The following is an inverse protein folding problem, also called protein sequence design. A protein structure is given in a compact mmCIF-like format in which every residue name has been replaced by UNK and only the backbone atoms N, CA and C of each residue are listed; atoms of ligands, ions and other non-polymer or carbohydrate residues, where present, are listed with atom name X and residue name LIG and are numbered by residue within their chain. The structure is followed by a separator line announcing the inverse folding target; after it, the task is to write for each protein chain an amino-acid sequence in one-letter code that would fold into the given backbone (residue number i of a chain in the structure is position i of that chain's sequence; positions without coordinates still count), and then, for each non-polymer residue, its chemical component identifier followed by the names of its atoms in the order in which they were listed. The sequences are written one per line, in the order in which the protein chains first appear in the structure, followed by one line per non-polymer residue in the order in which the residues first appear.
data_IF_513483594743
#
_entry.id   IF_513483594743
#
_cell.length_a   1.000
_cell.length_b   1.000
_cell.length_c   1.000
_cell.angle_alpha   90.00
_cell.angle_beta   90.00
_cell.angle_gamma   90.00
#
_symmetry.space_group_name_H-M   'P 1'
#
loop_
_entity.id
_entity.type
_entity.pdbx_description
1 polymer ?
#
# COMPACT_ATOMS: atom_id res chain seq x y z
N UNK A 1 3.70 -23.51 -6.69
CA UNK A 1 3.30 -23.06 -7.83
C UNK A 1 2.29 -21.68 -7.51
N UNK A 2 2.90 -20.31 -8.28
CA UNK A 2 1.81 -19.38 -7.62
C UNK A 2 0.48 -19.33 -8.07
N UNK A 3 -0.52 -19.04 -7.23
CA UNK A 3 -2.13 -18.77 -7.64
C UNK A 3 -2.25 -18.10 -8.36
N UNK A 4 -2.87 -17.97 -9.50
CA UNK A 4 -3.29 -17.03 -10.42
C UNK A 4 -4.92 -17.35 -10.45
N UNK A 5 -5.33 -15.79 -10.75
CA UNK A 5 -6.85 -15.56 -10.98
C UNK A 5 -6.72 -14.51 -12.66
N UNK A 6 -7.41 -15.11 -13.34
CA UNK A 6 -7.90 -14.67 -14.98
C UNK A 6 -9.58 -14.08 -15.04
N UNK A 7 -10.24 -13.91 -13.81
CA UNK A 7 -11.68 -13.45 -13.93
C UNK A 7 -11.97 -12.37 -12.99
N UNK A 8 -12.11 -11.03 -13.12
CA UNK A 8 -12.88 -10.30 -12.16
C UNK A 8 -14.10 -10.55 -11.72
N UNK A 9 -14.56 -11.40 -11.53
CA UNK A 9 -15.30 -11.70 -10.54
C UNK A 9 -15.08 -12.87 -9.66
N UNK A 10 -13.84 -12.94 -9.55
CA UNK A 10 -12.88 -13.43 -8.10
C UNK A 10 -13.41 -12.53 -7.21
N UNK A 11 -13.90 -13.24 -5.88
CA UNK A 11 -14.11 -12.84 -4.68
C UNK A 11 -13.12 -11.79 -3.80
N UNK A 12 -12.10 -12.46 -4.25
CA UNK A 12 -10.60 -11.68 -4.02
C UNK A 12 -10.40 -10.37 -4.54
N UNK A 13 -10.62 -10.26 -5.87
CA UNK A 13 -10.46 -9.11 -6.77
C UNK A 13 -11.72 -7.87 -6.28
N UNK A 14 -12.54 -8.41 -6.21
CA UNK A 14 -13.98 -7.60 -5.69
C UNK A 14 -13.17 -7.33 -4.21
N UNK A 15 -12.87 -7.97 -3.56
CA UNK A 15 -12.64 -7.76 -2.13
C UNK A 15 -11.47 -6.45 -2.18
N UNK A 16 -10.35 -6.63 -3.01
CA UNK A 16 -9.76 -5.81 -2.87
C UNK A 16 -10.24 -4.41 -3.63
N UNK A 17 -10.73 -4.62 -4.80
CA UNK A 17 -11.19 -3.02 -5.29
C UNK A 17 -12.26 -2.59 -4.49
N UNK A 18 -13.04 -3.24 -3.53
CA UNK A 18 -13.70 -2.95 -2.11
C UNK A 18 -12.94 -1.92 -1.64
N UNK A 19 -11.34 -2.76 -0.83
CA UNK A 19 -11.29 -2.23 -0.20
C UNK A 19 -10.14 -0.22 -0.87
N UNK A 20 -9.99 -0.36 -2.19
CA UNK A 20 -9.81 0.54 -2.30
C UNK A 20 -10.44 1.60 -1.98
N UNK A 21 -11.87 1.50 -2.56
CA UNK A 21 -13.19 2.41 -2.59
C UNK A 21 -13.42 2.30 -1.25
N UNK A 22 -13.61 1.82 -0.54
CA UNK A 22 -14.26 1.83 1.20
C UNK A 22 -13.51 2.07 2.52
N UNK A 23 -13.49 3.19 2.83
CA UNK A 23 -12.79 3.16 4.12
C UNK A 23 -12.94 2.73 5.12
N UNK A 24 -14.74 2.39 5.32
CA UNK A 24 -15.15 1.62 6.52
C UNK A 24 -14.33 0.02 6.49
N UNK A 25 -14.26 -0.48 5.53
CA UNK A 25 -14.06 -1.60 4.94
C UNK A 25 -12.10 -2.04 5.28
N UNK A 26 -11.34 -0.53 5.05
CA UNK A 26 -10.13 -0.92 5.49
C UNK A 26 -10.16 -0.64 7.07
N UNK A 27 -11.07 0.14 7.60
CA UNK A 27 -11.20 0.07 8.86
C UNK A 27 -11.70 -1.25 9.72
N UNK A 28 -12.42 -1.99 9.08
CA UNK A 28 -12.99 -2.70 9.67
C UNK A 28 -11.99 -4.36 9.68
N UNK A 29 -10.86 -4.41 8.57
CA UNK A 29 -10.31 -5.41 7.92
C UNK A 29 -9.04 -5.01 8.35
N UNK A 30 -8.73 -3.75 9.31
CA UNK A 30 -7.41 -3.23 9.76
C UNK A 30 -6.22 -3.36 8.67
N UNK A 31 -6.64 -3.22 7.13
CA UNK A 31 -5.53 -3.25 5.96
C UNK A 31 -5.93 -2.31 5.17
N UNK A 32 -4.82 -2.19 4.16
CA UNK A 32 -4.93 -1.09 2.91
C UNK A 32 -4.25 -1.56 1.90
N UNK A 33 -4.68 -0.58 0.52
CA UNK A 33 -3.51 -1.29 -0.40
C UNK A 33 -2.58 -0.50 -1.17
N UNK A 34 -1.66 -0.97 -1.07
CA UNK A 34 -0.38 -0.33 -1.97
C UNK A 34 0.20 -0.46 -2.91
N UNK A 35 0.04 0.56 -3.41
CA UNK A 35 0.21 0.05 -5.40
C UNK A 35 1.63 0.73 -5.47
N UNK A 36 2.18 -0.30 -5.97
CA UNK A 36 3.91 0.25 -7.00
C UNK A 36 4.69 -0.07 -6.09
N UNK A 37 6.05 -0.64 -6.64
CA UNK A 37 7.04 -1.28 -6.21
C UNK A 37 7.97 -0.33 -5.27
N UNK A 38 8.20 0.73 -5.22
CA UNK A 38 8.72 1.75 -4.00
C UNK A 38 7.82 1.78 -3.12
N UNK A 39 6.32 2.42 -3.04
CA UNK A 39 5.57 2.54 -2.29
C UNK A 39 5.53 1.49 -1.12
N UNK A 40 5.76 0.06 -1.89
CA UNK A 40 5.53 -1.41 -1.31
C UNK A 40 7.03 -1.54 -0.46
N UNK A 41 8.30 -1.30 -1.48
CA UNK A 41 9.10 -1.39 -0.68
C UNK A 41 9.54 -0.31 1.07
N UNK A 42 9.27 0.18 0.71
CA UNK A 42 8.97 1.84 2.03
C UNK A 42 7.72 0.87 3.43
N UNK A 43 7.08 1.01 2.46
CA UNK A 43 5.81 0.02 3.68
C UNK A 43 6.45 -1.40 4.23
N UNK A 44 7.40 -2.10 3.53
CA UNK A 44 7.90 -3.12 3.94
C UNK A 44 9.70 -2.92 4.67
N UNK A 45 10.11 -2.43 4.25
CA UNK A 45 11.26 -1.72 5.01
C UNK A 45 10.89 -0.89 6.45
N UNK A 46 9.84 0.02 6.47
CA UNK A 46 9.27 0.20 7.90
C UNK A 46 8.53 -0.70 8.76
N UNK A 47 8.65 -1.97 8.23
CA UNK A 47 7.93 -2.96 9.22
C UNK A 47 6.54 -2.99 8.69
N UNK A 48 6.19 -2.48 7.82
CA UNK A 48 4.36 -3.01 7.56
C UNK A 48 4.18 -4.75 7.24
N UNK A 49 3.60 -5.16 7.90
CA UNK A 49 3.16 -6.93 6.94
C UNK A 49 2.41 -6.51 5.86
N UNK A 50 2.96 -7.17 4.84
CA UNK A 50 1.97 -7.50 3.76
C UNK A 50 1.22 -8.59 3.87
N UNK A 51 -0.26 -8.72 3.67
CA UNK A 51 -1.01 -10.22 3.48
C UNK A 51 -0.75 -10.62 2.44
N UNK A 52 -0.88 -9.87 0.89
CA UNK A 52 -0.91 -10.51 -0.22
C UNK A 52 -0.18 -9.47 -1.62
N UNK A 53 0.41 -10.13 -2.46
CA UNK A 53 0.79 -9.39 -3.49
C UNK A 53 -0.34 -9.38 -4.83
N UNK A 54 -0.57 -8.76 -5.41
CA UNK A 54 -1.34 -9.20 -6.84
C UNK A 54 -0.21 -8.43 -7.79
N UNK A 55 0.11 -9.33 -8.77
CA UNK A 55 1.21 -8.85 -9.66
C UNK A 55 0.97 -9.40 -11.13
N UNK A 56 1.46 -8.39 -11.96
CA UNK A 56 1.07 -8.61 -13.68
C UNK A 56 2.44 -8.97 -13.91
N UNK A 57 2.44 -10.57 -14.54
CA UNK A 57 3.72 -11.35 -15.03
C UNK A 57 4.04 -10.43 -16.91
N UNK A 58 3.37 -9.99 -17.15
CA UNK A 58 3.38 -8.85 -18.38
C UNK A 58 4.24 -7.81 -17.91
N UNK A 59 4.53 -7.30 -16.61
CA UNK A 59 5.07 -6.30 -16.43
C UNK A 59 6.60 -6.23 -14.93
N UNK A 60 6.69 -7.50 -14.44
CA UNK A 60 7.19 -7.61 -13.58
C UNK A 60 7.30 -9.07 -13.55
N UNK A 61 8.35 -9.83 -12.92
CA UNK A 61 8.55 -11.03 -12.72
C UNK A 61 8.07 -11.45 -11.25
N UNK A 62 7.09 -12.56 -11.50
CA UNK A 62 6.57 -12.94 -9.99
C UNK A 62 7.54 -13.61 -9.02
N UNK A 63 8.60 -14.58 -9.60
CA UNK A 63 10.13 -14.52 -8.72
C UNK A 63 10.79 -14.40 -8.55
N UNK A 64 10.74 -12.77 -8.78
CA UNK A 64 11.44 -11.57 -8.17
C UNK A 64 10.32 -10.71 -7.26
N UNK A 65 9.34 -10.93 -7.62
CA UNK A 65 8.30 -10.64 -5.93
C UNK A 65 8.79 -11.39 -4.84
N UNK A 66 8.74 -12.77 -5.13
CA UNK A 66 8.47 -13.78 -4.04
C UNK A 66 9.83 -13.94 -3.41
N UNK A 67 11.03 -13.36 -4.56
CA UNK A 67 11.99 -13.60 -3.45
C UNK A 67 12.31 -12.28 -2.72
N UNK A 68 11.99 -11.45 -3.00
CA UNK A 68 11.88 -9.93 -2.12
C UNK A 68 10.95 -10.35 -0.78
N UNK A 69 9.55 -10.48 -1.01
CA UNK A 69 8.19 -10.65 0.27
C UNK A 69 8.13 -12.08 0.49
N UNK A 70 8.19 -12.44 1.76
CA UNK A 70 7.79 -13.69 2.22
C UNK A 70 6.41 -13.46 2.50
N UNK A 71 5.44 -13.64 1.32
CA UNK A 71 4.17 -13.45 1.14
C UNK A 71 3.49 -14.50 0.04
N UNK A 72 1.95 -14.44 0.29
CA UNK A 72 1.32 -15.00 -1.13
C UNK A 72 1.42 -13.99 -2.18
N UNK A 73 1.93 -14.51 -3.35
CA UNK A 73 1.95 -13.97 -4.97
C UNK A 73 0.61 -14.44 -5.66
N UNK A 74 0.04 -13.87 -6.04
CA UNK A 74 -0.88 -13.68 -6.69
C UNK A 74 -0.32 -13.36 -7.98
N UNK A 75 -0.97 -13.89 -9.24
CA UNK A 75 -0.81 -13.67 -10.89
C UNK A 75 -2.06 -13.09 -11.26
N UNK A 76 -2.25 -11.63 -11.74
CA UNK A 76 -3.32 -11.52 -12.52
C UNK A 76 -2.88 -11.13 -13.75
N UNK A 77 -4.08 -11.48 -15.01
CA UNK A 77 -3.45 -10.80 -16.43
C UNK A 77 -4.06 -9.12 -16.44
N UNK A 78 -3.54 -8.28 -17.31
CA UNK A 78 -3.67 -6.87 -17.96
C UNK A 78 -4.71 -6.52 -17.84
N UNK A 79 -6.48 -7.21 -17.92
CA UNK A 79 -7.61 -6.61 -17.33
C UNK A 79 -8.04 -6.34 -16.29
N UNK A 80 -7.37 -7.33 -15.17
CA UNK A 80 -7.88 -7.64 -13.68
C UNK A 80 -6.50 -6.31 -13.47
N UNK A 81 -5.55 -6.65 -13.64
CA UNK A 81 -4.29 -5.35 -13.30
C UNK A 81 -5.00 -3.64 -13.36
N UNK A 82 -5.50 -3.64 -14.44
CA UNK A 82 -5.88 -2.32 -14.90
C UNK A 82 -6.95 -2.04 -14.16
N UNK A 83 -7.85 -2.90 -13.51
CA UNK A 83 -9.22 -3.11 -12.77
C UNK A 83 -8.52 -2.20 -10.91
N UNK A 84 -7.09 -3.16 -11.32
CA UNK A 84 -7.04 -3.09 -9.49
C UNK A 84 -5.98 -1.88 -8.95
N UNK A 85 -5.65 -1.00 -9.99
CA UNK A 85 -4.57 -0.04 -10.29
C UNK A 85 -4.99 1.04 -10.46
N UNK A 86 -4.59 1.83 -9.86
CA UNK A 86 -4.92 3.13 -9.79
C UNK A 86 -4.16 4.19 -10.60
N UNK A 87 -3.05 4.02 -11.16
CA UNK A 87 -2.36 4.70 -11.69
C UNK A 87 -2.42 3.55 -13.00
N UNK A 88 -2.01 4.40 -14.32
CA UNK A 88 -2.23 3.17 -15.58
C UNK A 88 -0.53 3.02 -15.87
N UNK A 89 0.74 3.48 -15.33
CA UNK A 89 1.89 3.11 -15.39
C UNK A 89 2.13 2.27 -14.02
N UNK A 90 1.50 1.82 -13.30
CA UNK A 90 2.24 0.97 -12.20
C UNK A 90 3.16 -0.04 -12.78
N UNK A 91 4.27 -0.33 -11.52
CA UNK A 91 5.15 -1.22 -11.77
C UNK A 91 4.95 -2.41 -11.73
N UNK A 92 4.01 -2.90 -11.98
CA UNK A 92 3.07 -4.06 -12.03
C UNK A 92 2.68 -4.55 -10.45
N UNK A 93 2.59 -4.31 -9.35
CA UNK A 93 2.27 -4.60 -8.44
C UNK A 93 1.23 -3.46 -7.59
N UNK A 94 -0.05 -4.53 -7.03
CA UNK A 94 -0.53 -3.71 -5.83
C UNK A 94 -0.53 -5.00 -4.73
N UNK A 95 -0.74 -4.59 -3.56
CA UNK A 95 -0.69 -5.02 -2.50
C UNK A 95 -1.76 -5.08 -0.86
N UNK A 96 -1.94 -5.88 -0.45
CA UNK A 96 -2.74 -5.42 0.60
C UNK A 96 -2.02 -5.62 1.68
N UNK A 97 -1.67 -4.73 2.59
CA UNK A 97 -1.05 -4.54 3.85
C UNK A 97 -1.94 -4.12 4.75
N UNK A 98 -1.30 -4.98 6.43
CA UNK A 98 -2.43 -4.71 7.37
C UNK A 98 -1.78 -3.28 7.85
N UNK A 99 -2.45 -2.83 8.68
CA UNK A 99 -2.32 -1.64 9.45
C UNK A 99 -1.32 -2.02 10.04
N UNK A 100 -0.89 -0.52 10.94
CA UNK A 100 -0.04 -0.90 12.64
C UNK A 100 -0.77 -0.46 13.76
N UNK A 101 -0.50 -1.36 14.74
CA UNK A 101 -1.56 -0.96 15.74
C UNK A 101 -0.85 0.74 16.53
N UNK A 102 -1.87 1.43 16.65
CA UNK A 102 -1.41 3.04 16.71
C UNK A 102 -0.77 3.13 18.14
N UNK A 103 -0.39 1.73 18.80
CA UNK A 103 0.63 2.07 20.07
C UNK A 103 1.96 2.94 20.06
N UNK A 104 1.50 4.22 19.16
CA UNK A 104 2.55 5.51 19.46
C UNK A 104 2.55 5.90 20.86
N UNK A 105 3.81 5.80 21.60
CA UNK A 105 4.69 6.47 22.41
C UNK A 105 5.55 7.49 21.84
N UNK A 106 5.10 8.61 22.48
CA UNK A 106 5.76 9.47 22.11
C UNK A 106 6.98 9.66 23.34
N UNK A 107 8.18 9.90 22.22
CA UNK A 107 9.39 10.47 23.35
C UNK A 107 9.24 11.73 23.48
N UNK A 108 9.10 12.47 23.87
CA UNK A 108 9.17 14.08 24.22
C UNK A 108 10.69 14.98 23.93
N UNK A 109 11.50 13.74 24.51
CA UNK A 109 12.65 14.49 24.43
C UNK A 109 13.71 13.66 22.80
N UNK A 110 12.98 13.51 21.79
CA UNK A 110 13.41 13.35 21.03
C UNK A 110 12.54 13.97 19.24
N UNK A 111 11.55 14.75 20.48
CA UNK A 111 10.84 15.28 19.06
C UNK A 111 11.15 17.42 19.59
N UNK A 112 12.16 17.42 18.26
CA UNK A 112 12.32 18.85 18.17
C UNK A 112 11.78 19.73 17.19
N UNK A 113 11.00 19.38 16.20
CA UNK A 113 10.10 19.84 15.17
C UNK A 113 8.87 18.83 14.97
N UNK A 114 7.81 19.56 15.45
CA UNK A 114 6.30 18.70 15.38
C UNK A 114 4.86 19.97 14.36
N UNK A 115 4.33 19.24 13.60
CA UNK A 115 3.46 19.91 12.30
C UNK A 115 2.41 19.21 12.91
N UNK A 116 0.99 20.04 13.06
CA UNK A 116 0.09 19.69 13.14
C UNK A 116 -0.82 20.31 11.62
N UNK A 117 -1.41 19.16 11.18
CA UNK A 117 -2.12 19.37 10.13
C UNK A 117 -3.97 18.95 10.96
N UNK A 118 -4.86 20.47 10.78
CA UNK A 118 -6.11 20.72 10.74
C UNK A 118 -6.78 20.59 9.59
N UNK A 119 -8.12 20.46 9.22
CA UNK A 119 -8.76 20.74 8.29
C UNK A 119 -8.42 19.93 7.05
N UNK A 120 -7.15 19.37 6.66
CA UNK A 120 -6.52 19.05 5.07
C UNK A 120 -7.49 17.80 4.86
N UNK A 121 -8.46 18.29 3.81
CA UNK A 121 -9.37 17.26 3.24
C UNK A 121 -8.59 16.52 1.75
N UNK A 122 -7.94 17.41 1.38
CA UNK A 122 -7.66 16.79 -0.63
C UNK A 122 -6.25 15.83 0.50
N UNK A 123 -6.09 14.29 -0.11
CA UNK A 123 -5.40 13.62 -0.11
C UNK A 123 -3.78 14.24 -1.05
N UNK A 124 -4.14 14.81 -1.87
CA UNK A 124 -2.66 14.93 -2.85
C UNK A 124 -2.21 16.25 -1.86
N UNK A 125 -3.15 16.97 -0.88
CA UNK A 125 -2.25 18.31 -0.18
C UNK A 125 -1.49 17.49 0.82
N UNK A 126 -1.94 16.50 1.59
CA UNK A 126 -1.50 15.82 2.66
C UNK A 126 -0.21 15.17 2.16
N UNK A 127 -0.22 14.61 1.06
CA UNK A 127 1.03 14.21 0.12
C UNK A 127 2.08 14.99 -0.05
N UNK A 128 1.48 16.12 -0.43
CA UNK A 128 3.10 16.96 -0.55
C UNK A 128 3.53 17.75 0.06
N UNK A 129 2.66 18.18 1.95
CA UNK A 129 2.79 18.66 3.20
C UNK A 129 3.66 17.10 3.44
N UNK A 130 3.91 16.19 3.87
CA UNK A 130 4.41 14.82 4.23
C UNK A 130 5.89 14.57 3.45
N UNK A 131 6.11 15.06 2.16
CA UNK A 131 7.42 15.04 1.19
C UNK A 131 7.68 16.35 1.79
N UNK A 132 7.42 17.28 2.48
CA UNK A 132 7.82 18.73 2.76
C UNK A 132 8.25 18.62 4.31
N UNK A 133 8.03 18.08 5.12
CA UNK A 133 8.01 17.18 6.17
C UNK A 133 9.30 16.98 6.02
N UNK A 134 9.37 15.41 5.38
CA UNK A 134 10.43 14.91 5.25
C UNK A 134 11.98 15.24 4.74
N UNK A 135 11.44 16.47 4.08
CA UNK A 135 12.69 17.05 3.83
C UNK A 135 12.88 17.95 4.88
N UNK A 136 12.31 18.16 5.71
CA UNK A 136 12.65 19.40 7.03
C UNK A 136 12.86 18.52 8.01
N UNK A 137 12.89 17.66 8.13
CA UNK A 137 13.26 16.85 9.36
C UNK A 137 12.51 17.04 10.20
N UNK A 138 11.41 17.02 10.32
CA UNK A 138 9.90 17.19 11.12
C UNK A 138 9.71 15.61 11.51
N UNK A 139 9.92 15.89 13.16
CA UNK A 139 9.84 14.53 13.74
C UNK A 139 8.07 14.08 14.04
N UNK A 140 7.58 14.42 13.99
CA UNK A 140 6.29 14.04 14.54
C UNK A 140 5.20 15.39 13.44
N UNK A 141 4.49 14.84 12.98
CA UNK A 141 3.24 15.12 12.22
C UNK A 141 1.48 14.44 12.66
#
# INVERSE_FOLDING_TARGET
MNKRISSSDNKEIKHLIKLVNKPRLRKESKSFVVEGKRELEMAYSNGYLIKKIYCNPNIIDPKTVKSQYDTEIIEVNNDIYSKISFRSSTEGMVAIVFQKDKNFKLDNDKINLALVLDGIEKPGNIGAILRSCDSADVDLI
#
